data_IF_720997447978
#
_entry.id   IF_720997447978
#
_cell.length_a   1.000
_cell.length_b   1.000
_cell.length_c   1.000
_cell.angle_alpha   90.00
_cell.angle_beta   90.00
_cell.angle_gamma   90.00
#
_symmetry.space_group_name_H-M   'P 1'
#
loop_
_entity.id
_entity.type
_entity.pdbx_description
1 polymer ?
#
# COMPACT_ATOMS: atom_id res chain seq x y z
N UNK A 1 -5.87 19.77 15.16
CA UNK A 1 -6.89 19.78 14.10
C UNK A 1 -6.30 18.48 12.83
N UNK A 2 -7.08 17.31 12.80
CA UNK A 2 -5.93 16.74 11.56
C UNK A 2 -6.91 17.47 10.35
N UNK A 3 -6.15 17.46 9.72
CA UNK A 3 -5.94 18.45 8.31
C UNK A 3 -6.22 17.64 7.36
N UNK A 4 -5.95 16.49 7.09
CA UNK A 4 -6.45 15.60 6.49
C UNK A 4 -5.96 13.63 6.38
N UNK A 5 -6.58 12.69 5.59
CA UNK A 5 -6.38 11.44 5.93
C UNK A 5 -6.00 10.82 4.45
N UNK A 6 -4.47 9.85 4.89
CA UNK A 6 -3.29 9.21 3.88
C UNK A 6 -3.87 8.41 3.79
N UNK A 7 -4.11 7.30 3.09
CA UNK A 7 -4.39 5.47 2.91
C UNK A 7 -3.02 4.97 2.23
N UNK A 8 -2.66 4.02 2.56
CA UNK A 8 -2.33 2.85 1.92
C UNK A 8 -3.19 2.46 0.94
N UNK A 9 -2.37 1.65 -0.09
CA UNK A 9 -3.65 1.05 -0.99
C UNK A 9 -3.48 -0.63 -0.86
N UNK A 10 -2.32 -1.04 -0.94
CA UNK A 10 -2.59 -2.55 -0.64
C UNK A 10 -2.88 -2.97 0.71
N UNK A 11 -3.78 -4.07 0.77
CA UNK A 11 -4.31 -4.74 2.39
C UNK A 11 -5.24 -3.41 3.02
N UNK A 12 -5.01 -2.31 2.36
CA UNK A 12 -5.95 -1.22 3.39
C UNK A 12 -7.08 -1.08 2.56
N UNK A 13 -7.15 -0.86 0.78
CA UNK A 13 -8.57 -0.51 0.14
C UNK A 13 -8.55 -1.50 -0.94
N UNK A 14 -7.17 -2.59 -1.25
CA UNK A 14 -7.11 -3.53 -2.47
C UNK A 14 -6.80 -4.69 -1.58
N UNK A 15 -7.64 -6.31 -1.46
CA UNK A 15 -6.97 -7.13 -1.32
C UNK A 15 -6.43 -7.52 -2.21
N UNK A 16 -4.92 -7.07 -2.28
CA UNK A 16 -3.80 -7.51 -3.66
C UNK A 16 -2.96 -8.38 -3.51
N UNK A 17 -2.73 -8.94 -2.47
CA UNK A 17 -1.77 -10.24 -1.57
C UNK A 17 -1.82 -11.10 -2.52
N UNK A 18 -3.26 -11.70 -2.64
CA UNK A 18 -3.54 -12.69 -3.19
C UNK A 18 -3.17 -13.12 -4.66
N UNK A 19 -3.19 -11.81 -4.79
CA UNK A 19 -3.15 -11.60 -6.92
C UNK A 19 -1.80 -11.51 -7.11
N UNK A 20 -1.20 -10.83 -5.98
CA UNK A 20 0.51 -10.41 -6.13
C UNK A 20 1.40 -11.74 -5.96
N UNK A 21 0.71 -12.99 -5.03
CA UNK A 21 0.96 -14.17 -4.88
C UNK A 21 0.79 -14.57 -6.10
N UNK A 22 -0.16 -15.08 -6.77
CA UNK A 22 -0.57 -15.68 -7.63
C UNK A 22 0.40 -15.44 -9.23
N UNK A 23 0.37 -14.23 -8.86
CA UNK A 23 0.76 -13.57 -10.46
C UNK A 23 2.90 -13.93 -10.33
N UNK A 24 3.32 -13.40 -9.07
CA UNK A 24 4.45 -13.75 -8.74
C UNK A 24 5.06 -15.23 -8.93
N UNK A 25 4.27 -15.65 -8.10
CA UNK A 25 4.25 -17.44 -8.46
C UNK A 25 4.38 -18.12 -9.66
N UNK A 26 3.07 -17.73 -10.38
CA UNK A 26 2.88 -18.52 -11.73
C UNK A 26 4.36 -17.91 -12.47
N UNK A 27 4.89 -16.53 -12.64
CA UNK A 27 5.99 -16.27 -13.18
C UNK A 27 7.00 -16.77 -12.86
N UNK A 28 7.28 -17.47 -11.67
CA UNK A 28 8.51 -17.91 -11.38
C UNK A 28 8.76 -19.19 -11.79
N UNK A 29 7.60 -20.43 -12.11
CA UNK A 29 7.31 -21.54 -12.29
C UNK A 29 7.63 -21.13 -13.88
N UNK A 30 7.28 -20.40 -14.41
CA UNK A 30 6.77 -20.18 -16.12
C UNK A 30 8.37 -19.70 -16.44
N UNK A 31 9.61 -19.35 -15.75
CA UNK A 31 10.58 -19.16 -15.87
C UNK A 31 11.99 -20.04 -15.31
N UNK A 32 11.54 -20.99 -15.33
CA UNK A 32 12.58 -21.70 -14.40
C UNK A 32 12.67 -21.53 -12.79
N UNK A 33 12.64 -20.36 -12.34
CA UNK A 33 12.45 -20.38 -10.89
C UNK A 33 12.33 -21.05 -10.10
N UNK A 34 12.99 -21.38 -8.56
CA UNK A 34 12.11 -22.14 -7.48
C UNK A 34 11.37 -20.95 -6.42
N UNK A 35 10.25 -21.07 -6.56
CA UNK A 35 9.17 -20.48 -5.43
C UNK A 35 9.53 -21.04 -4.08
N UNK A 36 9.83 -20.12 -2.78
CA UNK A 36 10.23 -21.06 -1.47
C UNK A 36 8.62 -20.48 -0.74
N UNK A 37 8.51 -21.54 0.70
CA UNK A 37 7.45 -21.21 1.66
C UNK A 37 7.60 -19.86 1.82
N UNK A 38 8.50 -19.22 2.17
CA UNK A 38 8.75 -18.10 2.91
C UNK A 38 8.90 -17.05 1.54
N UNK A 39 8.58 -17.15 0.79
CA UNK A 39 8.76 -16.39 -0.46
C UNK A 39 7.86 -14.93 -0.46
N UNK A 40 6.95 -15.13 -0.70
CA UNK A 40 5.72 -14.30 -0.26
C UNK A 40 5.57 -13.56 0.93
N UNK A 41 5.95 -13.87 2.18
CA UNK A 41 6.24 -13.06 3.33
C UNK A 41 7.43 -12.02 3.31
N UNK A 42 8.03 -12.69 2.32
CA UNK A 42 9.64 -11.57 1.97
C UNK A 42 9.28 -10.78 1.38
N UNK A 43 8.63 -11.02 0.17
CA UNK A 43 7.88 -9.84 -0.97
C UNK A 43 6.93 -8.69 -0.38
N UNK A 44 6.55 -9.02 1.18
CA UNK A 44 5.36 -8.15 1.34
C UNK A 44 6.53 -6.53 1.66
N UNK A 45 5.52 -5.48 1.50
CA UNK A 45 6.26 -4.20 1.60
C UNK A 45 7.38 -3.24 1.08
N UNK A 46 7.90 -4.49 0.01
CA UNK A 46 9.51 -4.12 -1.17
C UNK A 46 8.84 -3.36 -1.88
N UNK A 47 9.66 -2.72 -2.32
CA UNK A 47 9.58 -1.99 -3.58
C UNK A 47 9.35 -2.49 -5.18
N UNK A 48 9.00 -1.74 -6.01
CA UNK A 48 8.97 -2.55 -7.02
C UNK A 48 10.57 -3.65 -7.62
N UNK A 49 11.40 -2.40 -7.60
CA UNK A 49 12.67 -2.85 -8.00
C UNK A 49 13.79 -4.04 -6.60
N UNK A 50 13.05 -4.14 -5.31
CA UNK A 50 13.67 -5.10 -4.45
C UNK A 50 13.11 -6.17 -5.41
N UNK A 51 11.62 -6.77 -5.08
CA UNK A 51 11.10 -7.97 -5.18
C UNK A 51 11.30 -8.28 -6.58
N UNK A 52 11.66 -7.89 -7.78
CA UNK A 52 12.16 -7.96 -8.90
C UNK A 52 13.39 -8.39 -8.82
N UNK A 53 14.23 -7.74 -8.33
CA UNK A 53 15.79 -8.56 -7.97
C UNK A 53 15.67 -9.52 -7.33
N UNK A 54 14.86 -9.68 -6.29
CA UNK A 54 14.82 -11.14 -5.27
C UNK A 54 14.52 -12.04 -6.48
N UNK A 55 13.36 -11.79 -7.04
CA UNK A 55 12.55 -12.93 -7.73
C UNK A 55 13.99 -13.70 -8.89
N UNK A 56 14.85 -12.33 -9.69
CA UNK A 56 15.72 -12.60 -10.09
C UNK A 56 17.08 -13.57 -10.23
N UNK A 57 17.47 -12.85 -8.91
CA UNK A 57 18.88 -13.30 -7.84
C UNK A 57 18.63 -14.59 -7.11
N UNK A 58 17.99 -14.35 -6.39
CA UNK A 58 17.68 -15.53 -5.25
C UNK A 58 16.28 -16.59 -5.64
N UNK A 59 15.63 -16.50 -6.61
CA UNK A 59 14.62 -17.52 -6.50
C UNK A 59 15.22 -17.86 -8.14
N UNK A 60 15.93 -17.48 -8.98
CA UNK A 60 17.02 -17.75 -10.38
C UNK A 60 16.08 -18.22 -11.33
N UNK A 61 15.24 -17.08 -11.62
CA UNK A 61 14.51 -16.35 -12.68
C UNK A 61 15.12 -16.16 -13.84
N UNK A 62 15.07 -16.62 -14.92
CA UNK A 62 16.14 -16.20 -16.27
C UNK A 62 15.64 -14.94 -16.75
N UNK A 63 15.67 -13.87 -16.05
CA UNK A 63 15.58 -12.41 -16.65
C UNK A 63 15.62 -11.93 -16.13
N UNK A 64 16.50 -10.16 -16.51
CA UNK A 64 16.70 -9.10 -15.43
C UNK A 64 15.90 -8.76 -14.48
N UNK A 65 15.76 -7.98 -13.56
CA UNK A 65 15.04 -7.65 -12.57
C UNK A 65 14.02 -6.26 -13.21
N UNK A 66 14.69 -5.85 -14.13
CA UNK A 66 14.04 -4.77 -14.82
C UNK A 66 12.85 -5.36 -15.88
N UNK A 67 13.17 -6.73 -16.36
CA UNK A 67 12.52 -7.05 -17.22
C UNK A 67 10.97 -8.26 -16.28
N UNK A 68 11.59 -8.66 -15.01
CA UNK A 68 11.10 -9.06 -14.50
C UNK A 68 9.82 -8.11 -13.43
N UNK A 69 10.18 -7.25 -13.43
CA UNK A 69 9.23 -5.87 -13.20
C UNK A 69 8.28 -5.27 -13.98
N UNK A 70 8.54 -5.54 -15.38
CA UNK A 70 7.72 -4.45 -16.58
C UNK A 70 7.08 -5.74 -16.52
N UNK A 71 7.42 -6.83 -16.52
CA UNK A 71 6.37 -8.32 -16.89
C UNK A 71 5.44 -8.47 -15.90
N UNK A 72 5.45 -8.77 -14.51
CA UNK A 72 4.64 -8.81 -13.75
C UNK A 72 3.71 -7.69 -13.08
N UNK A 73 4.24 -6.81 -13.62
CA UNK A 73 3.46 -5.35 -13.00
C UNK A 73 2.12 -5.63 -14.59
N UNK A 74 2.52 -5.29 -15.59
CA UNK A 74 1.50 -5.48 -17.12
C UNK A 74 0.83 -6.60 -16.18
N UNK A 75 1.16 -8.00 -16.33
CA UNK A 75 0.34 -8.79 -15.38
C UNK A 75 -0.98 -8.50 -14.73
N UNK A 76 -0.22 -7.54 -13.69
CA UNK A 76 -1.17 -7.37 -12.55
C UNK A 76 -1.97 -6.12 -13.01
N UNK A 77 -1.20 -5.65 -14.04
CA UNK A 77 -2.68 -4.55 -14.61
C UNK A 77 -3.60 -5.02 -15.50
N UNK A 78 -3.02 -5.81 -16.38
CA UNK A 78 -4.03 -7.04 -17.08
C UNK A 78 -5.50 -7.49 -15.73
N UNK A 79 -5.13 -7.88 -15.27
CA UNK A 79 -5.58 -8.68 -14.21
C UNK A 79 -6.66 -7.42 -13.08
N UNK A 80 -6.23 -6.33 -12.83
CA UNK A 80 -7.17 -4.91 -12.45
C UNK A 80 -7.91 -4.65 -13.23
N UNK A 81 -7.50 -4.66 -14.37
CA UNK A 81 -8.64 -4.34 -15.86
C UNK A 81 -9.83 -5.21 -15.93
N UNK A 82 -9.66 -6.75 -15.37
CA UNK A 82 -10.90 -7.29 -15.42
C UNK A 82 -11.65 -7.26 -13.94
N UNK A 83 -10.77 -7.12 -12.92
CA UNK A 83 -11.40 -7.16 -11.48
C UNK A 83 -10.38 -6.64 -10.77
N UNK A 84 -10.75 -5.73 -9.83
CA UNK A 84 -9.85 -4.98 -8.71
C UNK A 84 -10.77 -5.91 -7.25
N UNK A 85 -9.85 -6.49 -6.10
CA UNK A 85 -10.51 -7.29 -5.42
C UNK A 85 -10.59 -6.21 -4.46
N UNK A 86 -11.32 -5.51 -4.20
CA UNK A 86 -11.95 -4.47 -3.34
C UNK A 86 -11.65 -5.65 -1.78
N UNK A 87 -11.59 -4.75 -0.48
CA UNK A 87 -11.71 -4.98 0.66
C UNK A 87 -12.62 -4.63 1.71
N UNK A 88 -13.53 -5.26 1.85
CA UNK A 88 -15.24 -5.06 2.46
C UNK A 88 -15.30 -3.69 2.67
N UNK A 89 -16.04 -2.96 2.44
CA UNK A 89 -16.45 -1.43 2.97
C UNK A 89 -15.59 -0.69 2.39
N UNK A 90 -14.34 -0.92 1.95
CA UNK A 90 -13.20 0.57 1.85
C UNK A 90 -13.68 0.82 1.01
N UNK A 91 -14.90 0.98 0.15
CA UNK A 91 -15.13 2.28 -0.72
C UNK A 91 -15.59 3.30 0.31
N UNK A 92 -16.88 2.60 0.80
CA UNK A 92 -17.47 3.22 1.39
C UNK A 92 -17.16 4.10 2.86
N UNK A 93 -15.36 3.54 3.16
CA UNK A 93 -14.67 4.01 3.99
C UNK A 93 -14.20 5.52 3.49
N UNK A 94 -13.71 5.47 2.55
CA UNK A 94 -13.48 6.37 1.69
C UNK A 94 -13.95 6.86 1.46
N UNK A 95 -14.87 6.86 0.91
CA UNK A 95 -15.80 8.12 0.04
C UNK A 95 -16.76 8.92 1.96
N UNK A 96 -16.96 8.04 2.54
CA UNK A 96 -17.33 8.71 4.38
C UNK A 96 -16.20 9.38 4.38
N UNK A 97 -15.00 9.54 4.32
CA UNK A 97 -13.69 10.12 5.48
C UNK A 97 -13.72 11.61 3.91
N UNK A 98 -13.92 11.15 2.76
CA UNK A 98 -13.80 12.23 1.62
C UNK A 98 -14.22 13.69 1.79
N UNK A 99 -15.58 13.25 2.66
CA UNK A 99 -16.35 14.28 2.73
C UNK A 99 -16.43 15.09 3.88
N UNK A 100 -14.96 14.76 4.53
CA UNK A 100 -14.90 15.45 5.59
C UNK A 100 -13.02 16.09 5.50
N UNK A 101 -12.67 15.41 4.79
CA UNK A 101 -11.16 15.57 4.53
C UNK A 101 -10.33 15.49 3.27
N UNK A 102 -9.76 16.18 3.22
CA UNK A 102 -8.64 15.91 2.20
C UNK A 102 -8.23 14.43 1.72
N UNK A 103 -8.22 14.12 1.35
CA UNK A 103 -7.45 12.72 1.10
C UNK A 103 -6.18 12.43 0.70
N UNK A 104 -5.31 11.51 1.07
CA UNK A 104 -4.10 11.45 0.15
C UNK A 104 -3.96 9.50 0.25
N UNK A 105 -2.75 9.32 -0.90
CA UNK A 105 -2.62 8.62 -1.50
C UNK A 105 -1.04 8.04 -1.40
N UNK A 106 -0.63 6.57 -0.49
CA UNK A 106 0.61 6.59 -0.30
C UNK A 106 1.06 5.36 -0.43
N UNK A 107 1.66 4.98 -1.45
CA UNK A 107 1.53 3.06 -2.06
C UNK A 107 3.17 2.58 -2.60
N UNK A 108 3.29 1.93 -2.01
CA UNK A 108 4.80 0.94 -2.82
C UNK A 108 4.51 0.41 -4.43
N UNK A 109 2.97 0.41 -4.36
CA UNK A 109 2.74 -0.02 -5.95
C UNK A 109 2.85 0.86 -7.39
N UNK A 110 3.29 0.33 -8.26
CA UNK A 110 3.77 1.29 -9.34
C UNK A 110 2.34 2.52 -9.55
N UNK A 111 2.83 3.65 -9.86
CA UNK A 111 1.74 4.68 -10.52
C UNK A 111 0.75 4.28 -11.27
N UNK A 112 1.55 3.30 -12.24
CA UNK A 112 -0.11 2.61 -13.33
C UNK A 112 -0.83 1.66 -12.88
N UNK A 113 -0.36 1.01 -11.82
CA UNK A 113 -1.50 0.20 -11.28
C UNK A 113 -2.14 0.77 -9.90
N UNK A 114 -1.71 2.06 -9.27
CA UNK A 114 -2.27 2.88 -8.57
C UNK A 114 -3.74 3.08 -9.43
N UNK A 115 -3.49 3.94 -10.29
CA UNK A 115 -4.16 4.76 -11.34
C UNK A 115 -5.28 3.40 -11.52
N UNK A 116 -4.66 2.33 -11.83
CA UNK A 116 -5.81 1.49 -12.57
C UNK A 116 -6.62 0.71 -11.22
N UNK A 117 -6.06 0.65 -10.58
CA UNK A 117 -7.02 0.16 -8.92
C UNK A 117 -8.26 1.62 -8.68
N UNK A 118 -7.73 2.55 -8.33
CA UNK A 118 -8.47 3.84 -8.93
C UNK A 118 -9.71 3.45 -9.83
N UNK A 119 -9.55 3.63 -10.55
CA UNK A 119 -9.98 3.62 -11.91
C UNK A 119 -11.05 2.65 -11.92
N UNK A 120 -10.97 1.01 -11.64
CA UNK A 120 -11.46 0.23 -11.62
C UNK A 120 -12.65 -0.09 -10.40
N UNK A 121 -12.20 0.92 -9.32
CA UNK A 121 -13.23 1.11 -7.90
C UNK A 121 -14.14 2.07 -7.98
N UNK A 122 -13.60 2.90 -9.06
CA UNK A 122 -14.13 4.61 -9.00
C UNK A 122 -13.75 5.31 -7.83
N UNK A 123 -12.87 5.41 -7.05
CA UNK A 123 -12.37 6.11 -6.12
C UNK A 123 -10.89 7.53 -6.81
N UNK A 124 -11.47 7.13 -8.22
CA UNK A 124 -10.24 8.57 -8.70
C UNK A 124 -10.56 9.70 -8.15
N UNK A 125 -11.60 9.93 -7.59
CA UNK A 125 -11.69 11.49 -7.57
C UNK A 125 -12.10 11.92 -6.14
N UNK A 126 -12.25 10.60 -5.20
CA UNK A 126 -11.90 10.66 -4.26
C UNK A 126 -10.45 11.41 -2.80
N UNK A 127 -9.26 10.83 -4.53
CA UNK A 127 -7.93 10.83 -3.37
C UNK A 127 -7.58 12.53 -4.53
N UNK A 128 -6.97 13.53 -3.33
CA UNK A 128 -6.65 14.65 -4.13
C UNK A 128 -5.20 14.70 -4.37
N UNK A 129 -4.45 13.62 -3.59
CA UNK A 129 -2.97 13.15 -4.20
C UNK A 129 -2.85 11.79 -4.13
N UNK A 130 -2.13 11.55 -4.86
CA UNK A 130 -1.81 9.95 -4.74
C UNK A 130 0.09 10.01 -5.18
N UNK A 131 0.46 8.87 -4.80
CA UNK A 131 1.67 9.09 -4.67
C UNK A 131 2.43 7.44 -4.42
N UNK A 132 3.29 7.15 -5.80
CA UNK A 132 4.42 5.67 -5.60
C UNK A 132 5.65 5.92 -4.83
N UNK A 133 5.82 4.76 -4.09
CA UNK A 133 7.37 5.03 -4.01
C UNK A 133 8.68 5.04 -5.01
N UNK A 134 7.59 4.62 -6.92
CA UNK A 134 8.39 4.49 -7.38
C UNK A 134 8.77 5.73 -7.63
N UNK A 135 7.81 6.80 -7.30
CA UNK A 135 8.48 8.91 -7.64
C UNK A 135 9.25 9.49 -6.32
N UNK A 136 9.94 8.31 -5.34
CA UNK A 136 10.44 9.33 -4.59
C UNK A 136 11.95 8.42 -3.88
N UNK A 137 12.87 9.03 -3.29
CA UNK A 137 14.21 8.61 -3.47
C UNK A 137 14.71 6.99 -2.67
N UNK A 138 13.31 7.00 -1.73
CA UNK A 138 13.57 5.66 -0.72
C UNK A 138 12.49 5.22 -0.60
N UNK A 139 11.73 3.76 -0.82
CA UNK A 139 10.19 3.04 -0.17
C UNK A 139 10.21 2.76 1.55
N UNK A 140 9.28 2.17 1.81
CA UNK A 140 8.76 1.99 2.88
C UNK A 140 9.91 1.40 3.44
N UNK A 141 10.12 1.34 4.15
CA UNK A 141 9.95 2.15 5.97
C UNK A 141 10.36 3.35 6.18
N UNK A 142 10.89 4.28 4.70
CA UNK A 142 11.29 5.24 5.00
C UNK A 142 10.38 6.25 5.32
N UNK A 143 10.37 7.92 5.19
CA UNK A 143 8.92 8.14 5.30
C UNK A 143 8.73 9.15 4.34
N UNK A 144 9.31 9.10 2.96
CA UNK A 144 9.86 9.39 1.97
C UNK A 144 8.18 10.21 0.76
N UNK A 145 7.78 8.79 0.79
CA UNK A 145 5.92 8.75 0.15
C UNK A 145 4.90 9.45 0.89
N UNK A 146 5.03 9.43 2.13
CA UNK A 146 3.95 9.70 3.08
C UNK A 146 4.55 11.67 2.72
N UNK A 147 5.55 12.03 3.39
CA UNK A 147 5.80 13.52 3.19
C UNK A 147 5.20 13.76 1.91
N UNK A 148 5.59 12.92 0.75
CA UNK A 148 5.44 13.45 -0.46
C UNK A 148 3.87 14.08 -0.43
N UNK A 149 3.09 12.75 -0.41
CA UNK A 149 1.91 13.22 -0.38
C UNK A 149 1.41 14.12 0.62
N UNK A 150 1.73 14.38 1.87
CA UNK A 150 1.49 15.70 2.72
C UNK A 150 2.03 16.62 2.15
N UNK A 151 3.17 17.10 1.08
CA UNK A 151 3.21 18.29 0.49
C UNK A 151 2.96 18.55 -0.85
N UNK A 152 2.05 17.32 -1.15
CA UNK A 152 1.11 17.57 -2.67
C UNK A 152 -0.16 17.76 -2.37
N UNK A 153 -0.66 17.69 -1.24
CA UNK A 153 -1.95 18.45 -0.28
C UNK A 153 -1.43 19.48 0.39
N UNK A 154 -0.26 20.14 0.55
CA UNK A 154 -0.39 21.16 1.16
C UNK A 154 -0.76 21.23 2.81
N UNK A 155 -0.27 19.90 3.45
CA UNK A 155 -0.60 19.78 4.71
C UNK A 155 1.14 19.87 5.62
N UNK A 156 0.63 19.79 7.05
CA UNK A 156 1.62 19.15 7.51
C UNK A 156 1.54 17.78 8.20
N UNK A 157 2.39 16.92 7.85
CA UNK A 157 2.45 15.61 8.35
C UNK A 157 1.84 14.84 9.73
N UNK A 158 2.37 16.63 10.24
CA UNK A 158 2.06 16.14 11.84
C UNK A 158 0.57 16.33 12.50
N UNK A 159 -0.18 17.00 11.35
CA UNK A 159 -1.85 16.71 11.21
C UNK A 159 -2.39 16.06 10.65
N UNK A 160 -1.54 15.02 9.97
CA UNK A 160 -2.38 13.87 9.14
C UNK A 160 -2.88 12.46 9.92
N UNK A 161 -3.69 12.15 9.59
CA UNK A 161 -3.37 10.84 9.89
C UNK A 161 -3.39 9.83 8.61
N UNK A 162 -2.52 8.23 9.29
CA UNK A 162 -2.18 7.45 8.18
C UNK A 162 -2.89 6.55 8.17
N UNK A 163 -3.55 5.72 6.92
CA UNK A 163 -4.23 4.48 7.48
C UNK A 163 -3.41 3.26 6.62
N UNK A 164 -2.83 2.38 7.08
CA UNK A 164 -2.00 1.32 7.03
C UNK A 164 -1.96 -0.42 7.74
N UNK A 165 -1.44 -0.84 6.96
CA UNK A 165 -1.68 -2.59 7.30
C UNK A 165 -0.71 -3.15 7.93
N UNK A 166 1.21 -2.54 7.35
CA UNK A 166 1.98 -3.54 7.02
C UNK A 166 2.95 -2.65 7.92
N UNK A 167 4.01 -4.06 8.59
CA UNK A 167 4.61 -3.46 9.33
C UNK A 167 6.03 -1.88 8.91
N UNK A 168 5.77 -2.20 7.43
CA UNK A 168 7.22 -1.32 6.96
C UNK A 168 6.05 0.31 6.92
N UNK A 169 4.89 0.14 6.01
CA UNK A 169 3.97 1.36 6.35
C UNK A 169 3.61 2.14 7.40
N UNK A 170 3.48 1.11 8.87
CA UNK A 170 3.62 1.38 9.94
C UNK A 170 4.35 2.56 10.42
N UNK A 171 5.29 2.25 10.14
CA UNK A 171 7.23 2.75 10.78
C UNK A 171 7.27 3.23 9.50
N UNK A 172 6.58 3.66 8.56
CA UNK A 172 7.28 4.42 7.23
C UNK A 172 6.39 5.99 7.57
N UNK A 173 5.14 5.49 8.06
CA UNK A 173 3.75 6.87 8.34
C UNK A 173 4.00 7.63 9.70
N UNK A 174 4.98 6.58 10.73
CA UNK A 174 4.99 7.26 12.17
C UNK A 174 6.59 8.41 11.70
N UNK A 175 7.64 7.48 11.00
CA UNK A 175 8.64 8.23 10.76
C UNK A 175 8.14 9.53 9.74
N UNK A 176 7.32 9.83 9.09
CA UNK A 176 7.17 10.52 8.44
C UNK A 176 6.00 11.65 9.84
N UNK A 177 6.35 11.16 11.50
CA UNK A 177 5.70 12.15 11.89
C UNK A 177 3.81 12.14 12.38
N UNK A 178 3.21 11.29 11.58
CA UNK A 178 1.62 11.37 11.23
C UNK A 178 1.26 10.24 12.08
N UNK A 179 -0.03 10.60 12.72
CA UNK A 179 -0.50 9.56 13.39
C UNK A 179 -1.28 8.43 12.86
N UNK A 180 -0.75 7.11 13.53
CA UNK A 180 -1.02 5.96 12.54
C UNK A 180 -2.08 5.45 13.08
N UNK A 181 -3.27 4.51 12.19
CA UNK A 181 -4.60 4.05 12.50
C UNK A 181 -3.58 2.40 11.52
N UNK A 182 -3.58 1.73 12.36
CA UNK A 182 -3.02 0.47 11.66
C UNK A 182 -4.42 -1.05 11.36
N UNK A 183 -4.47 -1.22 10.39
CA UNK A 183 -5.70 -2.17 9.66
C UNK A 183 -4.79 -3.51 9.79
N UNK A 184 -4.22 -4.23 10.16
CA UNK A 184 -3.48 -5.79 9.84
C UNK A 184 -4.64 -6.78 9.28
N UNK A 185 -4.00 -6.99 7.97
CA UNK A 185 -4.80 -7.75 7.02
C UNK A 185 -4.80 -9.30 7.33
N UNK A 186 -5.72 -9.80 7.15
CA UNK A 186 -5.71 -11.52 7.54
C UNK A 186 -4.34 -11.72 8.50
N UNK A 187 -3.45 -13.01 7.31
CA UNK A 187 -2.40 -14.04 7.89
C UNK A 187 -1.34 -13.10 7.95
N UNK A 188 -1.44 -11.86 8.03
CA UNK A 188 0.36 -10.89 8.40
C UNK A 188 -0.31 -9.87 9.39
N UNK A 189 0.15 -10.44 10.65
CA UNK A 189 0.06 -9.52 11.90
C UNK A 189 1.65 -8.30 11.46
N UNK A 190 1.77 -7.46 12.37
CA UNK A 190 2.22 -6.32 12.65
C UNK A 190 3.45 -6.94 13.60
N UNK A 191 5.11 -6.76 13.29
CA UNK A 191 5.84 -6.74 14.04
C UNK A 191 5.36 -5.97 15.57
N UNK A 192 6.10 -6.56 16.36
CA UNK A 192 5.54 -5.86 17.97
C UNK A 192 6.15 -4.50 18.40
N UNK A 193 6.80 -4.12 17.11
CA UNK A 193 8.00 -2.84 17.23
C UNK A 193 6.75 -2.06 16.36
N UNK A 194 6.35 -2.30 15.37
CA UNK A 194 5.23 -1.27 14.34
C UNK A 194 3.73 -1.75 14.99
N UNK A 195 3.22 -2.22 15.97
CA UNK A 195 2.00 -2.38 16.22
C UNK A 195 2.31 -1.06 17.93
N UNK A 196 3.70 -1.36 18.54
CA UNK A 196 3.56 -0.21 19.56
C UNK A 196 3.69 1.06 18.84
N UNK A 197 4.11 1.56 17.08
CA UNK A 197 4.01 3.17 16.73
C UNK A 197 2.44 3.27 16.48
N UNK A 198 1.64 2.15 15.91
CA UNK A 198 0.35 2.80 15.95
C UNK A 198 -0.80 3.46 16.76
N UNK A 199 -1.15 5.00 16.65
CA UNK A 199 -1.90 5.31 18.03
C UNK A 199 -3.52 4.51 17.91
N UNK A 200 -3.58 3.86 16.90
CA UNK A 200 -5.08 3.19 17.29
C UNK A 200 -4.60 1.34 16.27
N UNK A 201 -5.24 0.45 16.78
CA UNK A 201 -5.12 -0.74 16.30
C UNK A 201 -6.67 -1.25 15.74
N UNK A 202 -7.21 -1.37 14.73
CA UNK A 202 -8.14 -1.41 13.99
C UNK A 202 -8.29 -3.41 13.38
N UNK A 203 -9.53 -3.86 13.81
CA UNK A 203 -9.68 -5.16 13.19
C UNK A 203 -10.14 -5.22 11.74
N UNK A 204 -10.76 -4.17 11.27
CA UNK A 204 -10.95 -3.94 9.74
C UNK A 204 -11.13 -2.59 9.86
N UNK A 205 -11.18 -2.17 8.29
CA UNK A 205 -11.66 -0.97 7.67
C UNK A 205 -12.57 -0.14 8.30
N UNK A 206 -14.02 -0.91 8.25
CA UNK A 206 -15.20 -0.58 8.17
C UNK A 206 -15.28 -0.11 9.83
N UNK A 207 -14.13 -0.23 10.64
CA UNK A 207 -14.16 0.36 11.81
C UNK A 207 -13.81 1.66 11.99
N UNK A 208 -13.30 2.44 11.00
CA UNK A 208 -12.76 3.35 11.21
C UNK A 208 -13.53 4.57 10.80
N UNK A 209 -13.90 5.47 11.69
CA UNK A 209 -14.98 6.41 11.93
C UNK A 209 -14.46 7.56 11.66
N UNK A 210 -15.00 8.60 10.99
CA UNK A 210 -14.73 10.20 11.30
C UNK A 210 -14.76 10.39 12.86
N UNK A 211 -15.54 10.07 14.24
CA UNK A 211 -15.49 10.68 15.50
C UNK A 211 -14.11 10.27 15.79
N UNK A 212 -13.47 8.37 14.89
CA UNK A 212 -12.21 8.61 15.98
C UNK A 212 -11.01 9.21 14.91
N UNK A 213 -11.20 9.13 13.53
CA UNK A 213 -10.10 10.47 13.20
C UNK A 213 -10.07 11.98 13.61
N UNK A 214 -10.93 12.43 14.21
CA UNK A 214 -11.37 13.25 15.26
C UNK A 214 -10.70 13.48 16.67
N UNK A 215 -10.43 12.15 17.21
CA UNK A 215 -10.03 12.18 18.54
C UNK A 215 -8.20 11.73 18.23
N UNK A 216 -7.99 11.45 17.25
CA UNK A 216 -6.30 11.71 16.96
C UNK A 216 -6.14 12.93 16.85
N UNK A 217 -6.32 13.74 17.35
CA UNK A 217 -5.51 15.12 17.20
C UNK A 217 -4.90 15.68 17.83
#
# INVERSE_FOLDING_TARGET
MVDAVLFDLDGVIVDSEPVWEEVRRAYVAARGGAWQPDTQRRLMGMSTGEWAAYLSGELGVDRTAEQVATEVVAEMTRRYAAHVPLIDDADAVVRRLAARWPLGLASSSPTRLIAAALAATGLTDAFRATLSTEETARGKPAPDVWLGVAARLGVDPARCVAIEDSSNGVRSAAAAGMRVVAVPHGSYPLDPDAEALAAVLLPSIDALTPAMVERLD
#
